data_IF_012689323323
#
_entry.id   IF_012689323323
#
_cell.length_a   1.000
_cell.length_b   1.000
_cell.length_c   1.000
_cell.angle_alpha   90.00
_cell.angle_beta   90.00
_cell.angle_gamma   90.00
#
_symmetry.space_group_name_H-M   'P 1'
#
loop_
_entity.id
_entity.type
_entity.pdbx_description
1 polymer ?
#
# COMPACT_ATOMS: atom_id res chain seq x y z
N UNK A 1 -14.49 -13.05 9.46
CA UNK A 1 -13.22 -12.27 10.34
C UNK A 1 -11.67 -13.18 10.04
N UNK A 2 -11.11 -12.35 9.52
CA UNK A 2 -10.22 -13.09 8.84
C UNK A 2 -9.35 -12.83 10.03
N UNK A 3 -8.58 -14.06 10.27
CA UNK A 3 -8.03 -14.31 11.56
C UNK A 3 -6.24 -13.44 11.53
N UNK A 4 -5.71 -12.56 11.45
CA UNK A 4 -4.34 -12.55 11.30
C UNK A 4 -3.57 -13.45 12.05
N UNK A 5 -3.29 -14.54 11.36
CA UNK A 5 -1.97 -15.76 11.89
C UNK A 5 -1.63 -14.50 12.66
N UNK A 6 -1.02 -14.22 13.97
CA UNK A 6 -0.17 -14.12 14.20
C UNK A 6 0.36 -15.53 15.14
N UNK A 7 0.83 -16.16 14.28
CA UNK A 7 1.92 -17.77 14.62
C UNK A 7 2.79 -17.18 13.70
N UNK A 8 3.67 -18.30 13.97
CA UNK A 8 5.23 -18.25 13.35
C UNK A 8 4.55 -19.25 12.19
N UNK A 9 5.80 -18.80 11.32
CA UNK A 9 4.90 -19.63 10.09
C UNK A 9 6.66 -20.39 9.67
N UNK A 10 6.49 -21.59 9.28
CA UNK A 10 7.46 -22.41 7.96
C UNK A 10 7.12 -22.30 6.98
N UNK A 11 7.78 -21.74 5.79
CA UNK A 11 7.63 -21.86 4.48
C UNK A 11 8.84 -23.16 4.13
N UNK A 12 8.73 -23.85 3.59
CA UNK A 12 9.47 -24.97 3.10
C UNK A 12 9.28 -25.32 1.73
N UNK A 13 10.81 -25.55 1.25
CA UNK A 13 10.71 -26.19 -0.22
C UNK A 13 10.33 -25.17 -1.31
N UNK A 14 10.46 -23.86 -0.82
CA UNK A 14 9.73 -22.91 -2.30
C UNK A 14 11.26 -22.38 -2.96
N UNK A 15 11.02 -22.38 -4.35
CA UNK A 15 12.26 -21.86 -5.57
C UNK A 15 11.74 -20.22 -4.95
N UNK A 16 12.82 -19.28 -4.07
CA UNK A 16 12.91 -18.42 -3.80
C UNK A 16 14.47 -17.36 -4.70
N UNK A 17 13.76 -16.23 -5.06
CA UNK A 17 14.88 -15.59 -5.75
C UNK A 17 15.66 -14.51 -4.95
N UNK A 18 16.78 -14.77 -4.65
CA UNK A 18 17.50 -14.15 -3.97
C UNK A 18 19.17 -13.90 -5.04
N UNK A 19 19.10 -12.26 -4.95
CA UNK A 19 20.75 -11.88 -5.31
C UNK A 19 20.92 -12.19 -7.14
N UNK A 20 19.44 -12.22 -7.40
CA UNK A 20 19.14 -12.53 -9.03
C UNK A 20 19.63 -13.94 -9.24
N UNK A 21 19.37 -15.26 -8.27
CA UNK A 21 19.18 -16.43 -7.91
C UNK A 21 18.52 -17.03 -7.65
N UNK A 22 17.58 -18.23 -8.58
CA UNK A 22 16.70 -19.31 -8.12
C UNK A 22 17.29 -20.11 -7.27
N UNK A 23 16.94 -20.22 -6.02
CA UNK A 23 17.16 -21.39 -5.51
C UNK A 23 16.14 -21.83 -4.56
N UNK A 24 16.02 -22.98 -4.21
CA UNK A 24 15.29 -23.80 -3.52
C UNK A 24 15.60 -24.04 -2.10
N UNK A 25 14.63 -23.35 -1.25
CA UNK A 25 15.05 -23.47 0.79
C UNK A 25 13.81 -22.50 1.18
N UNK A 26 13.94 -22.93 2.28
CA UNK A 26 13.01 -22.53 3.40
C UNK A 26 13.32 -20.98 3.98
N UNK A 27 11.96 -20.78 4.54
CA UNK A 27 11.53 -19.03 5.11
C UNK A 27 10.76 -19.18 6.34
N UNK A 28 11.50 -19.20 7.47
CA UNK A 28 10.87 -18.95 8.65
C UNK A 28 10.31 -17.28 9.08
N UNK A 29 8.87 -17.35 9.47
CA UNK A 29 8.41 -16.18 9.91
C UNK A 29 8.16 -16.30 11.48
N UNK A 30 9.07 -15.07 11.94
CA UNK A 30 8.19 -15.44 13.42
C UNK A 30 7.52 -13.67 13.64
N UNK A 31 7.02 -13.96 14.68
CA UNK A 31 6.21 -12.04 14.41
C UNK A 31 5.71 -11.37 13.43
N UNK A 32 5.58 -11.42 12.70
CA UNK A 32 5.03 -11.18 11.70
C UNK A 32 6.19 -10.79 10.32
N UNK A 33 7.52 -10.77 11.18
CA UNK A 33 8.59 -10.83 10.18
C UNK A 33 9.60 -12.38 9.68
N UNK A 34 9.87 -12.06 8.73
CA UNK A 34 11.51 -13.09 7.98
C UNK A 34 11.99 -12.88 9.13
N UNK A 35 12.63 -13.74 9.86
CA UNK A 35 13.46 -13.85 10.87
C UNK A 35 14.43 -15.22 10.22
N UNK A 36 14.46 -16.03 9.64
CA UNK A 36 15.53 -16.67 8.93
C UNK A 36 14.87 -16.92 7.54
N UNK A 37 16.64 -16.95 6.32
CA UNK A 37 16.05 -17.89 5.17
C UNK A 37 17.51 -18.72 4.79
N UNK A 38 16.74 -19.86 4.70
CA UNK A 38 18.12 -21.44 4.57
C UNK A 38 17.73 -21.62 3.18
N UNK A 39 19.02 -21.08 1.90
CA UNK A 39 18.78 -21.85 1.08
C UNK A 39 20.03 -23.09 0.64
N UNK A 40 19.22 -24.41 0.40
CA UNK A 40 19.38 -25.15 0.62
C UNK A 40 18.55 -26.20 1.29
N UNK A 41 17.28 -25.60 1.97
CA UNK A 41 16.50 -26.16 2.98
C UNK A 41 17.02 -26.42 4.50
N UNK A 42 16.13 -26.84 5.10
CA UNK A 42 16.68 -27.54 6.48
C UNK A 42 16.26 -26.89 7.60
N UNK A 43 15.75 -26.39 7.52
CA UNK A 43 14.51 -25.62 8.56
C UNK A 43 14.14 -27.07 9.41
N UNK A 44 13.98 -27.08 10.21
CA UNK A 44 12.88 -28.18 11.17
C UNK A 44 12.04 -27.18 12.15
N UNK A 45 10.27 -27.98 11.98
CA UNK A 45 9.46 -27.17 12.33
C UNK A 45 10.02 -27.17 13.90
N UNK A 46 9.43 -26.28 14.23
CA UNK A 46 9.45 -26.22 16.26
C UNK A 46 7.95 -26.11 16.55
N UNK A 47 7.35 -26.85 17.00
CA UNK A 47 5.89 -27.48 17.82
C UNK A 47 4.86 -26.31 17.22
N UNK A 48 5.22 -25.02 17.18
CA UNK A 48 4.30 -24.12 17.30
C UNK A 48 3.71 -23.22 15.93
N UNK A 49 5.05 -23.82 14.96
CA UNK A 49 4.55 -22.99 13.58
C UNK A 49 3.82 -23.74 13.12
N UNK A 50 2.86 -22.62 12.19
CA UNK A 50 2.42 -23.18 10.62
C UNK A 50 3.14 -23.59 9.64
N UNK A 51 3.33 -25.07 9.28
CA UNK A 51 4.35 -25.56 7.89
C UNK A 51 3.41 -25.73 6.45
N UNK A 52 4.39 -24.79 5.89
CA UNK A 52 3.82 -24.77 4.62
C UNK A 52 4.30 -25.56 3.31
N UNK A 53 4.20 -26.67 3.05
CA UNK A 53 5.32 -27.31 1.87
C UNK A 53 5.18 -26.38 0.37
N UNK A 54 5.90 -25.71 0.30
CA UNK A 54 5.88 -24.57 -1.32
C UNK A 54 6.48 -25.32 -2.26
N UNK A 55 7.07 -26.75 -2.33
CA UNK A 55 7.33 -27.76 -3.54
C UNK A 55 7.08 -27.52 -4.63
N UNK A 56 7.37 -26.88 -5.50
CA UNK A 56 7.27 -26.51 -6.77
C UNK A 56 6.15 -24.99 -7.00
N UNK A 57 6.74 -24.66 -5.76
CA UNK A 57 5.88 -23.28 -6.09
C UNK A 57 7.15 -22.22 -5.59
N UNK A 58 6.68 -21.11 -6.21
CA UNK A 58 7.92 -19.85 -6.01
C UNK A 58 7.60 -18.98 -4.91
N UNK A 59 8.94 -18.36 -4.60
CA UNK A 59 8.10 -17.66 -3.34
C UNK A 59 8.77 -16.24 -3.70
N UNK A 60 8.13 -15.06 -3.31
CA UNK A 60 8.62 -13.98 -3.80
C UNK A 60 7.64 -13.07 -2.99
N UNK A 61 8.46 -12.05 -3.08
CA UNK A 61 7.90 -10.14 -1.94
C UNK A 61 6.42 -9.92 -2.76
N UNK A 62 5.66 -10.23 -1.25
CA UNK A 62 4.61 -9.46 -2.24
C UNK A 62 4.92 -8.20 -2.68
N UNK A 63 3.96 -8.32 -3.80
CA UNK A 63 3.17 -7.16 -4.87
C UNK A 63 3.17 -6.16 -4.10
N UNK A 64 3.36 -4.49 -4.48
CA UNK A 64 2.63 -3.21 -4.06
C UNK A 64 2.60 -3.11 -5.24
N UNK A 65 1.19 -2.35 -5.39
CA UNK A 65 0.35 -1.38 -6.69
C UNK A 65 0.58 0.04 -5.60
N UNK A 66 1.49 0.55 -6.50
CA UNK A 66 2.07 2.11 -6.15
C UNK A 66 0.45 3.62 -6.30
N UNK A 67 -0.51 3.20 -7.32
CA UNK A 67 -1.86 3.52 -8.07
C UNK A 67 -3.16 2.79 -7.83
N UNK A 68 -3.89 2.59 -7.12
CA UNK A 68 -5.30 2.54 -6.95
C UNK A 68 -6.39 3.55 -6.66
N UNK A 69 -7.26 3.35 -7.40
CA UNK A 69 -8.93 4.15 -6.94
C UNK A 69 -9.92 3.75 -6.71
N UNK A 70 -9.89 2.81 -5.31
CA UNK A 70 -10.53 2.32 -4.49
C UNK A 70 -11.12 3.75 -4.05
N UNK A 71 -12.91 3.79 -4.18
CA UNK A 71 -13.39 4.86 -3.89
C UNK A 71 -14.30 5.00 -2.49
N UNK A 72 -13.99 4.62 -1.58
CA UNK A 72 -13.92 4.58 -0.13
C UNK A 72 -13.12 5.60 0.59
N UNK A 73 -13.58 6.66 1.30
CA UNK A 73 -15.40 6.44 1.22
C UNK A 73 -15.62 7.58 -0.23
N UNK A 74 -17.34 7.15 -0.11
CA UNK A 74 -18.13 8.34 -0.67
C UNK A 74 -18.70 7.59 -2.66
N UNK A 75 -18.20 6.60 -2.93
CA UNK A 75 -18.83 5.60 -4.00
C UNK A 75 -18.11 3.99 -4.58
N UNK A 76 -18.39 3.71 -2.88
CA UNK A 76 -18.32 2.79 -2.35
C UNK A 76 -18.73 1.59 -3.59
N UNK A 77 -19.59 1.47 -4.39
CA UNK A 77 -20.66 0.87 -5.42
C UNK A 77 -19.47 1.07 -6.72
N UNK A 78 -18.64 1.40 -6.72
CA UNK A 78 -17.43 1.44 -7.64
C UNK A 78 -16.62 0.38 -7.55
N UNK A 79 -15.87 0.85 -6.15
CA UNK A 79 -15.10 -0.23 -5.12
C UNK A 79 -14.90 0.48 -4.15
N UNK A 80 -15.26 -0.69 -3.04
CA UNK A 80 -15.18 -0.19 -1.73
C UNK A 80 -13.21 -0.57 -0.92
N UNK A 81 -13.04 0.11 -0.29
CA UNK A 81 -11.65 -0.71 0.40
C UNK A 81 -11.64 -2.13 1.00
N UNK A 82 -12.76 -2.65 1.04
CA UNK A 82 -12.07 -4.33 1.75
C UNK A 82 -12.62 -5.15 0.01
N UNK A 83 -13.48 -4.68 -0.24
CA UNK A 83 -13.46 -5.77 -1.82
C UNK A 83 -12.16 -5.40 -2.54
N UNK A 84 -12.03 -3.70 -2.47
CA UNK A 84 -10.20 -3.67 -3.27
C UNK A 84 -9.41 -4.55 -2.78
N UNK A 85 -9.23 -4.32 -1.21
CA UNK A 85 -8.11 -5.28 -0.44
C UNK A 85 -8.12 -6.58 -0.98
N UNK A 86 -9.29 -7.53 -0.77
CA UNK A 86 -9.17 -8.64 -1.09
C UNK A 86 -9.28 -8.80 -2.36
N UNK A 87 -9.30 -8.19 -3.63
CA UNK A 87 -9.00 -8.56 -4.75
C UNK A 87 -7.68 -8.67 -5.20
N UNK A 88 -6.93 -7.32 -4.61
CA UNK A 88 -5.37 -7.07 -4.52
C UNK A 88 -4.49 -8.39 -3.82
N UNK A 89 -4.88 -9.35 -2.78
CA UNK A 89 -4.57 -10.49 -1.82
C UNK A 89 -4.79 -10.84 -2.96
N UNK A 90 -5.50 -11.38 -3.79
CA UNK A 90 -6.17 -12.63 -4.23
C UNK A 90 -4.76 -12.90 -5.37
N UNK A 91 -4.13 -11.61 -6.16
CA UNK A 91 -3.92 -11.20 -7.16
C UNK A 91 -2.32 -11.36 -6.37
N UNK A 92 -1.80 -11.84 -4.65
CA UNK A 92 -0.92 -11.50 -4.41
C UNK A 92 -0.02 -10.33 -4.40
N UNK A 93 -0.69 -8.95 -4.23
CA UNK A 93 -0.50 -7.72 -3.99
C UNK A 93 -0.74 -7.70 -2.61
N UNK A 94 0.17 -7.59 -1.82
CA UNK A 94 -0.11 -7.26 -0.19
C UNK A 94 0.31 -5.85 0.21
N UNK A 95 0.38 -4.57 -0.55
CA UNK A 95 0.60 -3.19 -0.25
C UNK A 95 -0.09 -2.35 -1.26
N UNK A 96 -0.57 -1.82 -0.74
CA UNK A 96 -1.68 -0.58 -1.70
C UNK A 96 -1.48 0.92 -1.71
N UNK A 97 -1.38 1.82 -2.54
CA UNK A 97 -1.49 3.62 -2.43
C UNK A 97 -1.92 3.98 -3.14
N UNK A 98 -3.18 4.23 -2.75
CA UNK A 98 -4.56 4.71 -3.05
C UNK A 98 -4.61 6.25 -3.45
N UNK A 99 -5.24 6.72 -4.48
CA UNK A 99 -5.34 7.82 -4.47
C UNK A 99 -6.21 9.24 -3.95
N UNK A 100 -6.14 10.19 -4.11
CA UNK A 100 -7.38 10.81 -3.23
C UNK A 100 -8.47 11.56 -3.89
N UNK A 101 -8.82 11.04 -4.75
CA UNK A 101 -10.31 11.85 -5.59
C UNK A 101 -11.37 10.61 -4.91
N UNK A 102 -11.45 10.68 -3.61
CA UNK A 102 -12.71 10.37 -2.65
C UNK A 102 -13.53 11.37 -3.32
N UNK A 103 -15.01 11.10 -2.29
CA UNK A 103 -15.99 11.78 -1.74
C UNK A 103 -16.14 12.02 -0.61
N UNK A 104 -15.69 12.54 0.62
CA UNK A 104 -14.71 13.79 -0.15
C UNK A 104 -13.01 13.52 -0.48
N UNK A 105 -12.80 14.49 -1.21
CA UNK A 105 -11.53 14.46 -1.69
C UNK A 105 -10.33 14.43 -0.24
N UNK A 106 -9.60 13.46 -0.48
CA UNK A 106 -8.61 13.20 0.83
C UNK A 106 -7.71 14.17 0.79
N UNK A 107 -7.84 15.61 0.99
CA UNK A 107 -7.01 16.93 0.81
C UNK A 107 -6.17 17.63 2.16
N UNK A 108 -6.62 17.05 3.05
CA UNK A 108 -6.41 17.52 4.47
C UNK A 108 -5.88 16.89 5.39
N UNK A 109 -5.67 17.26 6.61
CA UNK A 109 -5.51 16.23 7.49
C UNK A 109 -7.16 15.26 8.24
N UNK A 110 -8.15 15.81 7.90
CA UNK A 110 -9.25 15.02 8.68
C UNK A 110 -9.75 14.42 7.64
N UNK A 111 -9.61 14.46 6.51
CA UNK A 111 -10.10 13.61 5.27
C UNK A 111 -8.97 12.66 4.84
N UNK A 112 -7.88 12.59 5.39
CA UNK A 112 -7.02 11.39 5.65
C UNK A 112 -6.93 10.70 6.37
N UNK A 113 -7.50 11.19 7.98
CA UNK A 113 -7.76 10.64 9.16
C UNK A 113 -8.73 9.90 9.19
N UNK A 114 -9.48 10.01 8.74
CA UNK A 114 -11.51 9.32 8.37
C UNK A 114 -10.62 8.03 7.29
N UNK A 115 -9.89 8.59 6.24
CA UNK A 115 -9.92 6.86 5.27
C UNK A 115 -8.81 6.40 5.62
N UNK A 116 -8.10 6.60 6.52
CA UNK A 116 -7.07 5.80 7.35
C UNK A 116 -7.86 5.23 8.57
N UNK A 117 -8.51 5.60 9.43
CA UNK A 117 -9.71 4.65 10.52
C UNK A 117 -10.61 3.88 9.39
N UNK A 118 -11.35 4.48 8.36
CA UNK A 118 -12.37 3.36 7.09
C UNK A 118 -11.14 2.16 7.09
N UNK A 119 -9.82 2.21 6.51
CA UNK A 119 -8.80 1.32 5.89
C UNK A 119 -8.49 0.84 7.09
N UNK A 120 -8.26 0.68 8.49
CA UNK A 120 -7.80 -0.15 9.31
C UNK A 120 -8.98 -0.98 9.72
N UNK A 121 -10.17 -0.88 9.74
CA UNK A 121 -11.61 -1.79 9.78
C UNK A 121 -11.67 -2.49 8.27
N UNK A 122 -11.51 -1.83 7.64
CA UNK A 122 -11.95 -3.12 6.02
C UNK A 122 -10.86 -3.43 5.27
N UNK A 123 -9.45 -3.13 5.57
CA UNK A 123 -8.63 -3.77 4.65
C UNK A 123 -7.77 -4.81 5.00
N UNK A 124 -7.88 -5.56 4.18
CA UNK A 124 -7.00 -7.14 4.31
C UNK A 124 -5.48 -6.77 4.31
N UNK A 125 -4.75 -6.08 3.36
CA UNK A 125 -4.00 -5.71 3.16
C UNK A 125 -3.07 -4.34 3.89
N UNK A 126 -1.85 -4.43 3.44
CA UNK A 126 -1.41 -2.97 4.02
C UNK A 126 -1.41 -1.91 2.69
N UNK A 127 -1.79 -0.26 3.71
CA UNK A 127 -2.49 0.32 2.90
C UNK A 127 -1.59 1.86 2.93
N UNK A 128 -1.63 2.75 1.70
CA UNK A 128 -1.04 4.23 2.03
C UNK A 128 -2.20 4.74 1.21
N UNK A 129 -1.90 6.05 1.40
CA UNK A 129 -2.40 7.31 1.22
C UNK A 129 -2.56 8.43 0.42
N UNK A 130 -2.58 9.00 -0.45
CA UNK A 130 -1.76 10.03 -1.18
C UNK A 130 -3.03 11.06 -1.06
N UNK A 131 -2.25 12.21 -0.30
CA UNK A 131 -2.79 13.67 -0.03
C UNK A 131 -3.30 14.40 -1.31
N UNK A 132 -4.54 14.71 -1.54
CA UNK A 132 -4.83 15.51 -3.10
C UNK A 132 -4.19 17.12 -2.68
N UNK A 133 -3.34 17.43 -3.55
CA UNK A 133 -2.95 19.09 -3.74
C UNK A 133 -4.20 19.17 -4.29
N UNK A 134 -4.64 21.00 -4.12
CA UNK A 134 -5.09 21.97 -4.74
C UNK A 134 -4.58 23.39 -4.75
N UNK A 135 -5.22 24.58 -5.35
CA UNK A 135 -4.38 25.74 -5.44
C UNK A 135 -4.52 26.02 -4.31
N UNK A 136 -5.39 25.78 -2.93
CA UNK A 136 -4.93 26.49 -1.55
C UNK A 136 -4.74 25.74 -0.56
N UNK A 137 -4.68 24.33 -1.06
CA UNK A 137 -4.06 23.70 0.29
C UNK A 137 -2.60 23.34 0.81
N UNK A 138 -1.92 23.84 0.57
CA UNK A 138 -0.12 23.67 0.76
C UNK A 138 0.42 23.26 2.32
N UNK A 139 -0.38 24.49 3.01
CA UNK A 139 -0.50 24.14 4.19
C UNK A 139 -0.90 22.65 4.89
N UNK A 140 -1.93 22.29 4.27
CA UNK A 140 -2.72 20.25 4.81
C UNK A 140 -2.03 20.07 4.31
N UNK A 141 -1.68 20.23 3.01
CA UNK A 141 0.00 19.13 2.45
C UNK A 141 1.28 18.99 3.61
N UNK A 142 1.74 19.93 4.11
CA UNK A 142 2.77 20.21 4.76
C UNK A 142 2.09 19.49 6.29
N UNK A 143 1.01 19.75 6.26
CA UNK A 143 0.83 19.44 8.20
C UNK A 143 0.18 17.80 7.82
N UNK A 144 0.30 16.98 6.98
CA UNK A 144 -0.22 15.95 6.79
C UNK A 144 1.46 14.99 6.34
N UNK A 145 2.09 15.62 6.06
CA UNK A 145 3.77 15.32 5.71
C UNK A 145 4.57 14.14 7.03
N UNK A 146 4.91 13.12 6.45
CA UNK A 146 5.47 12.59 7.73
C UNK A 146 4.84 11.88 8.35
N UNK A 147 3.25 11.52 7.87
CA UNK A 147 2.22 11.29 8.50
C UNK A 147 1.86 10.04 8.67
N UNK A 148 2.30 8.54 9.91
CA UNK A 148 1.87 7.42 9.11
C UNK A 148 1.00 7.47 8.33
N UNK A 149 0.87 5.91 7.32
CA UNK A 149 0.07 6.02 6.04
C UNK A 149 -0.07 6.88 5.03
N UNK A 150 0.70 8.26 4.94
CA UNK A 150 0.32 9.12 3.89
C UNK A 150 1.61 8.80 3.28
N UNK A 151 1.49 8.32 1.94
CA UNK A 151 2.66 8.26 1.12
C UNK A 151 2.88 9.09 0.49
N UNK A 152 2.72 10.18 0.21
CA UNK A 152 2.90 11.33 -0.63
C UNK A 152 1.88 12.32 -1.57
N UNK A 153 2.16 12.91 -2.28
CA UNK A 153 1.75 13.61 -2.80
C UNK A 153 0.84 13.87 -4.24
N UNK A 154 -0.57 13.43 -4.75
CA UNK A 154 -1.10 13.23 -6.09
C UNK A 154 -1.01 14.86 -6.43
N UNK A 155 -0.84 14.92 -7.67
CA UNK A 155 -1.36 16.34 -8.19
C UNK A 155 -2.01 16.08 -9.35
N UNK A 156 -2.57 16.47 -9.88
CA UNK A 156 -3.63 16.09 -11.17
C UNK A 156 -3.65 17.27 -12.06
N UNK A 157 -2.43 17.54 -13.16
CA UNK A 157 -2.16 18.47 -13.98
C UNK A 157 -3.05 18.30 -15.35
N UNK A 158 -3.61 17.58 -16.00
CA UNK A 158 -4.20 17.72 -16.73
C UNK A 158 -5.97 17.49 -17.19
N UNK A 159 -6.56 16.51 -15.96
CA UNK A 159 -7.47 16.19 -15.98
C UNK A 159 -7.91 15.50 -14.54
N UNK A 160 -9.29 15.53 -13.73
CA UNK A 160 -9.17 15.35 -12.49
C UNK A 160 -10.82 15.75 -12.96
N UNK A 161 -11.27 15.38 -11.25
CA UNK A 161 -12.69 15.80 -10.79
C UNK A 161 -12.37 16.67 -9.74
N UNK A 162 -13.48 17.59 -9.39
CA UNK A 162 -13.86 18.44 -8.51
C UNK A 162 -12.72 19.73 -9.06
N UNK A 163 -12.28 20.08 -7.34
CA UNK A 163 -11.17 21.03 -7.16
C UNK A 163 -9.84 20.60 -7.06
N UNK A 164 -9.54 18.97 -7.88
CA UNK A 164 -7.94 18.12 -7.71
C UNK A 164 -7.45 19.09 -8.83
N UNK A 165 -8.04 19.75 -9.74
CA UNK A 165 -6.94 20.04 -10.89
C UNK A 165 -6.36 21.28 -10.92
N UNK A 166 -4.89 21.21 -10.78
CA UNK A 166 -3.07 22.02 -10.47
C UNK A 166 -2.64 22.08 -11.71
N UNK A 167 -2.97 23.10 -12.41
CA UNK A 167 -2.32 23.33 -14.01
C UNK A 167 -1.82 24.61 -14.32
N UNK A 168 -2.31 25.82 -13.11
CA UNK A 168 -1.27 27.00 -13.38
C UNK A 168 0.22 26.35 -12.79
N UNK A 169 0.93 27.06 -14.04
CA UNK A 169 2.67 26.91 -13.37
C UNK A 169 2.71 27.43 -11.86
N UNK A 170 2.55 29.15 -11.68
CA UNK A 170 2.68 29.39 -10.20
C UNK A 170 2.36 28.44 -9.42
N UNK A 171 0.75 27.51 -9.18
CA UNK A 171 0.68 26.92 -8.10
C UNK A 171 1.84 25.29 -8.65
N UNK A 172 1.87 25.24 -9.31
CA UNK A 172 3.34 24.02 -9.70
C UNK A 172 4.25 24.49 -8.72
N UNK A 173 4.58 25.71 -8.98
CA UNK A 173 6.34 25.98 -8.71
C UNK A 173 6.09 26.34 -7.26
N UNK A 174 4.66 26.67 -6.61
CA UNK A 174 4.64 26.73 -4.69
C UNK A 174 4.41 25.16 -4.58
N UNK A 175 4.41 24.11 -5.20
CA UNK A 175 3.74 22.83 -4.48
C UNK A 175 5.23 22.30 -4.04
N UNK A 176 5.35 22.11 -5.83
CA UNK A 176 7.08 21.19 -5.70
C UNK A 176 7.94 22.54 -5.25
N UNK A 177 8.24 23.46 -4.84
CA UNK A 177 9.25 24.31 -4.21
C UNK A 177 8.88 23.61 -2.61
N UNK A 178 7.69 23.14 -2.05
CA UNK A 178 7.67 23.70 -0.92
C UNK A 178 7.11 22.18 -0.21
N UNK A 179 7.78 21.53 -0.55
CA UNK A 179 6.35 20.24 -0.38
C UNK A 179 8.11 18.98 -0.52
N UNK A 180 8.61 18.16 0.49
CA UNK A 180 9.07 17.35 0.77
C UNK A 180 9.21 15.39 0.08
N UNK A 181 7.90 15.25 0.01
CA UNK A 181 7.61 13.96 -0.05
C UNK A 181 7.47 13.24 -1.48
N UNK A 182 7.57 12.16 -1.82
CA UNK A 182 6.89 12.00 -3.12
C UNK A 182 5.84 12.29 -3.58
N UNK A 183 6.24 13.07 -5.08
CA UNK A 183 5.02 13.38 -5.69
C UNK A 183 4.70 12.44 -7.31
N UNK A 184 2.98 11.95 -6.75
CA UNK A 184 2.86 11.19 -7.86
C UNK A 184 1.99 12.62 -8.93
N UNK A 185 2.06 12.20 -10.34
CA UNK A 185 1.57 13.29 -11.01
C UNK A 185 1.15 12.50 -12.08
N UNK A 186 -0.13 13.28 -12.69
CA UNK A 186 -0.68 12.87 -14.00
C UNK A 186 -0.85 14.29 -14.60
N UNK A 187 -0.75 14.27 -15.56
CA UNK A 187 -0.37 14.92 -16.88
C UNK A 187 -1.30 14.91 -18.00
N UNK A 188 -2.05 13.87 -18.03
CA UNK A 188 -2.87 13.47 -19.37
C UNK A 188 -4.52 14.27 -19.69
#
# INVERSE_FOLDING_TARGET
MWRIMKGNMLIQNGTMYLQKKAEIGDLRIKSGVISTIATGGGLEPNGEEVVIDATGLHLLPGAIDPHVHFRDPGQPEKEDLESGSRAAASGGITSFLDMPNNIPNAIDRTTIQNKLDIAAKKCVTHHGFFVGATKGNLADIQSVEGMTGVCGIKIFMGSSTGDLLVHEQGDLERIFSNTGGILSLIHI
#
